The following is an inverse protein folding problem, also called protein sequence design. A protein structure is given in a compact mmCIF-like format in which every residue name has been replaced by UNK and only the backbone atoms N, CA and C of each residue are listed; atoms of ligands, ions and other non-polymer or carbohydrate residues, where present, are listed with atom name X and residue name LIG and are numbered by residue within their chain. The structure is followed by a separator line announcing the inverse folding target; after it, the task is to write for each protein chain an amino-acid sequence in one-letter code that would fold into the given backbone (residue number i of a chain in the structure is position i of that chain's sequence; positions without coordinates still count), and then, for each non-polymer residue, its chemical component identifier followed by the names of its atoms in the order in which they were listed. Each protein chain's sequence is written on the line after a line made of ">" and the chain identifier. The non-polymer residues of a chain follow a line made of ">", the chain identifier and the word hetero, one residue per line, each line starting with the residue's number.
data_IF_848800703672
#
_entry.id   IF_848800703672
#
_cell.length_a   1.000
_cell.length_b   1.000
_cell.length_c   1.000
_cell.angle_alpha   90.00
_cell.angle_beta   90.00
_cell.angle_gamma   90.00
#
_symmetry.space_group_name_H-M   'P 1'
#
loop_
_entity.id
_entity.type
_entity.pdbx_description
1 polymer ?
#
# COMPACT_ATOMS: atom_id res chain seq x y z
N UNK A 1 -8.17 -10.97 -25.53
CA UNK A 1 -8.31 -9.73 -24.76
C UNK A 1 -7.44 -9.13 -24.04
N UNK A 2 -6.58 -8.79 -24.50
CA UNK A 2 -5.01 -8.41 -22.75
C UNK A 2 -5.97 -7.46 -22.16
N UNK A 3 -6.43 -7.67 -20.84
CA UNK A 3 -6.20 -6.70 -19.69
C UNK A 3 -5.45 -5.73 -19.77
N UNK A 4 -6.37 -4.55 -19.85
CA UNK A 4 -4.89 -3.33 -19.49
C UNK A 4 -4.82 -3.23 -18.70
N UNK A 5 -3.55 -3.48 -17.83
CA UNK A 5 -3.16 -3.47 -16.40
C UNK A 5 -3.59 -2.35 -15.69
N UNK A 6 -3.94 -2.67 -14.57
CA UNK A 6 -4.74 -0.84 -14.21
C UNK A 6 -3.23 0.11 -14.00
N UNK A 7 -2.31 -0.44 -14.06
CA UNK A 7 -1.13 0.33 -13.51
C UNK A 7 -0.70 1.14 -14.33
N UNK A 8 -1.42 1.21 -15.50
CA UNK A 8 -1.07 2.03 -16.82
C UNK A 8 -2.01 2.97 -17.23
N UNK A 9 -2.84 3.54 -15.82
CA UNK A 9 -3.47 4.28 -16.22
C UNK A 9 -2.84 5.75 -14.77
N UNK A 10 -2.09 7.03 -15.17
CA UNK A 10 -2.31 7.71 -14.58
C UNK A 10 -3.09 8.57 -13.43
N UNK A 11 -2.27 8.18 -12.06
CA UNK A 11 -3.49 8.77 -11.30
C UNK A 11 -3.08 10.05 -10.52
N UNK A 12 -3.84 11.23 -11.36
CA UNK A 12 -3.41 12.25 -11.17
C UNK A 12 -4.00 13.13 -10.43
N UNK A 13 -5.30 12.19 -9.66
CA UNK A 13 -5.85 13.17 -9.05
C UNK A 13 -7.32 13.90 -9.50
N UNK A 14 -7.31 13.97 -10.70
CA UNK A 14 -8.06 14.70 -11.83
C UNK A 14 -9.21 13.72 -12.21
N UNK A 15 -10.51 13.86 -12.39
CA UNK A 15 -11.03 13.19 -13.12
C UNK A 15 -11.18 12.84 -14.26
N UNK A 16 -10.16 12.90 -15.07
CA UNK A 16 -9.14 13.02 -16.53
C UNK A 16 -8.14 12.25 -16.08
N UNK A 17 -7.67 10.70 -16.00
CA UNK A 17 -7.21 9.75 -15.72
C UNK A 17 -6.54 9.70 -17.36
N UNK A 18 -5.40 10.71 -17.82
CA UNK A 18 -4.76 10.29 -19.52
C UNK A 18 -4.19 8.51 -19.08
N UNK A 19 -4.02 7.49 -20.24
CA UNK A 19 -3.77 6.63 -19.96
C UNK A 19 -1.95 6.68 -21.07
N UNK A 20 -1.43 5.61 -20.74
CA UNK A 20 -0.06 5.33 -21.36
C UNK A 20 0.19 5.86 -22.50
N UNK A 21 -0.95 5.73 -23.25
CA UNK A 21 -0.60 6.04 -25.02
C UNK A 21 -0.90 7.95 -25.30
N UNK A 22 -1.47 8.38 -24.62
CA UNK A 22 -1.85 9.73 -24.19
C UNK A 22 -0.73 10.83 -23.42
N UNK A 23 -0.18 9.50 -22.53
CA UNK A 23 1.20 10.72 -22.33
C UNK A 23 2.16 10.52 -23.16
N UNK A 24 2.57 9.21 -24.00
CA UNK A 24 3.62 9.05 -24.80
C UNK A 24 3.45 10.11 -26.06
N UNK A 25 2.24 10.65 -26.16
CA UNK A 25 2.09 12.11 -27.29
C UNK A 25 2.86 13.30 -26.80
N UNK A 26 3.11 13.30 -25.27
CA UNK A 26 3.63 14.97 -25.01
C UNK A 26 5.52 14.12 -24.69
N UNK A 27 5.66 13.06 -24.74
CA UNK A 27 6.87 12.96 -24.58
C UNK A 27 7.86 13.39 -25.56
N UNK A 28 9.16 14.00 -25.45
CA UNK A 28 9.86 14.18 -25.90
C UNK A 28 11.24 13.75 -25.89
N UNK A 29 11.91 14.24 -26.89
CA UNK A 29 14.02 13.80 -27.01
C UNK A 29 14.24 15.05 -25.58
N UNK A 30 15.17 13.96 -24.91
CA UNK A 30 15.85 14.62 -23.56
C UNK A 30 14.73 15.00 -22.44
N UNK A 31 13.35 14.69 -22.81
CA UNK A 31 12.16 15.15 -21.47
C UNK A 31 12.70 14.33 -20.15
N UNK A 32 12.61 14.33 -19.17
CA UNK A 32 12.48 13.88 -17.92
C UNK A 32 11.24 14.12 -17.31
N UNK A 33 11.01 12.39 -17.18
CA UNK A 33 9.30 11.97 -16.65
C UNK A 33 9.60 11.43 -15.04
N UNK A 34 8.67 12.20 -14.25
CA UNK A 34 8.88 11.73 -13.01
C UNK A 34 7.30 11.35 -12.42
N UNK A 35 7.72 10.10 -11.49
CA UNK A 35 6.22 9.35 -11.50
C UNK A 35 7.05 8.06 -10.62
N UNK A 36 5.74 7.47 -9.81
CA UNK A 36 5.53 6.45 -9.54
C UNK A 36 5.34 4.86 -9.36
N UNK A 37 5.87 3.79 -9.46
CA UNK A 37 5.75 2.71 -9.80
C UNK A 37 5.21 2.43 -11.44
N UNK A 38 6.35 3.25 -12.20
CA UNK A 38 6.49 2.88 -13.79
C UNK A 38 6.54 0.97 -13.87
N UNK A 39 5.57 0.78 -15.05
CA UNK A 39 5.60 -0.34 -15.51
C UNK A 39 7.18 -0.89 -16.40
N UNK A 40 7.91 -1.76 -16.58
CA UNK A 40 8.66 -1.79 -17.41
C UNK A 40 8.13 -1.88 -18.67
N UNK A 41 6.97 -1.64 -19.30
CA UNK A 41 6.95 -1.33 -20.51
C UNK A 41 6.57 0.58 -20.83
N UNK A 42 6.35 0.87 -19.99
CA UNK A 42 5.86 2.36 -20.00
C UNK A 42 7.68 3.27 -20.20
N UNK A 43 8.57 2.23 -18.88
CA UNK A 43 9.83 2.93 -18.89
C UNK A 43 10.67 2.70 -20.45
N UNK A 44 10.16 1.62 -20.98
CA UNK A 44 11.26 1.20 -22.26
C UNK A 44 10.32 2.45 -23.38
N UNK A 45 9.01 2.65 -23.72
CA UNK A 45 8.62 3.29 -23.92
C UNK A 45 9.00 4.68 -24.19
N UNK A 46 9.21 5.42 -22.97
CA UNK A 46 9.64 6.77 -22.05
C UNK A 46 11.02 6.65 -23.30
N UNK A 47 11.71 5.77 -23.25
CA UNK A 47 13.16 5.33 -23.52
C UNK A 47 13.19 5.53 -25.05
N UNK A 48 12.14 4.70 -25.57
CA UNK A 48 12.70 4.69 -27.45
C UNK A 48 12.06 6.11 -27.43
N UNK A 49 10.95 6.93 -26.98
CA UNK A 49 11.27 8.19 -27.47
C UNK A 49 11.91 9.31 -27.39
N UNK A 50 13.41 8.86 -26.89
CA UNK A 50 14.37 9.61 -25.95
C UNK A 50 14.32 10.81 -24.99
N UNK A 51 13.42 10.05 -24.19
CA UNK A 51 13.22 10.53 -22.66
C UNK A 51 13.89 9.88 -21.89
N UNK A 52 13.44 10.46 -20.60
CA UNK A 52 14.42 9.53 -19.23
C UNK A 52 13.28 8.89 -17.91
N UNK A 53 12.74 8.65 -17.58
CA UNK A 53 11.87 8.08 -16.35
C UNK A 53 12.69 7.86 -15.21
N UNK A 54 11.91 8.47 -13.98
CA UNK A 54 12.81 8.60 -12.72
C UNK A 54 11.43 8.24 -11.80
N UNK A 55 11.40 7.30 -11.57
CA UNK A 55 10.59 5.74 -10.51
C UNK A 55 10.81 6.36 -9.14
N UNK A 56 10.48 7.55 -8.69
CA UNK A 56 10.20 8.11 -7.15
C UNK A 56 10.41 7.13 -6.48
N UNK A 57 9.13 6.06 -6.33
CA UNK A 57 8.36 4.99 -5.78
C UNK A 57 10.08 3.76 -5.54
N UNK A 58 11.07 4.25 -6.20
CA UNK A 58 12.49 3.29 -5.70
C UNK A 58 13.35 3.65 -5.01
N UNK A 59 13.06 4.96 -4.38
CA UNK A 59 13.35 5.46 -3.46
C UNK A 59 12.95 5.19 -1.83
N UNK A 60 13.81 4.42 -0.92
CA UNK A 60 14.07 4.02 0.21
C UNK A 60 13.14 5.21 0.98
N UNK A 61 13.85 6.18 1.14
CA UNK A 61 13.03 7.43 1.86
C UNK A 61 11.59 7.83 1.70
N UNK A 62 11.15 7.51 0.12
CA UNK A 62 10.04 7.92 -0.19
C UNK A 62 9.21 6.94 0.47
N UNK A 63 9.16 5.84 0.16
CA UNK A 63 9.10 4.57 0.43
C UNK A 63 8.29 4.32 2.28
N UNK A 64 9.59 4.55 2.72
CA UNK A 64 9.36 4.74 4.40
C UNK A 64 8.30 5.86 4.63
N UNK A 65 8.57 6.94 4.62
CA UNK A 65 8.16 7.97 4.46
C UNK A 65 6.31 7.76 4.20
N UNK A 66 6.06 7.25 3.18
CA UNK A 66 4.87 6.80 2.50
C UNK A 66 4.19 5.71 3.29
N UNK A 67 5.22 4.96 3.85
CA UNK A 67 4.82 3.83 4.95
C UNK A 67 4.28 4.27 5.95
N UNK A 68 4.84 5.21 6.48
CA UNK A 68 4.60 6.17 8.23
C UNK A 68 3.37 6.60 7.98
N UNK A 69 2.84 7.46 6.33
CA UNK A 69 1.66 8.11 6.54
C UNK A 69 0.67 6.87 6.12
N UNK A 70 1.11 5.64 5.73
CA UNK A 70 0.14 4.65 5.42
C UNK A 70 -0.49 3.87 6.50
N UNK A 71 0.22 4.22 7.52
CA UNK A 71 -0.19 3.36 9.26
C UNK A 71 -0.66 4.27 9.88
N UNK A 72 -0.45 5.68 10.00
CA UNK A 72 -1.53 6.58 10.38
C UNK A 72 -2.92 7.07 10.00
N UNK A 73 -2.85 6.71 8.16
CA UNK A 73 -4.17 6.79 8.34
C UNK A 73 -5.25 5.30 8.07
N UNK A 74 -4.55 4.37 8.21
CA UNK A 74 -5.15 3.15 8.47
C UNK A 74 -5.94 3.18 9.78
N UNK A 75 -4.82 3.84 10.75
CA UNK A 75 -5.34 3.87 12.28
C UNK A 75 -6.60 4.44 12.18
N UNK A 76 -6.36 5.38 11.73
CA UNK A 76 -7.70 7.37 11.03
C UNK A 76 -8.70 5.86 11.10
N UNK A 77 -8.53 5.42 9.95
CA UNK A 77 -10.00 4.43 9.31
C UNK A 77 -10.29 3.49 9.95
N UNK A 78 -9.62 2.66 10.92
CA UNK A 78 -9.68 2.23 11.85
C UNK A 78 -10.64 2.56 13.33
N UNK A 79 -10.41 3.86 13.54
CA UNK A 79 -11.06 4.30 14.78
C UNK A 79 -12.56 4.96 13.89
N UNK A 80 -12.70 5.22 12.80
CA UNK A 80 -13.57 6.37 12.27
C UNK A 80 -14.64 5.15 11.96
N UNK A 81 -14.26 3.93 11.84
CA UNK A 81 -15.26 2.45 10.71
C UNK A 81 -15.58 1.54 11.71
N UNK A 82 -14.86 1.75 13.08
CA UNK A 82 -15.24 0.56 14.07
C UNK A 82 -16.13 1.16 15.24
N UNK A 83 -17.15 0.61 15.67
CA UNK A 83 -17.76 0.88 17.27
C UNK A 83 -16.86 0.58 18.67
N UNK A 84 -15.85 -0.09 17.84
CA UNK A 84 -15.20 -0.36 19.27
C UNK A 84 -13.88 0.41 19.60
N UNK A 85 -13.05 0.20 20.10
CA UNK A 85 -11.88 1.18 20.77
C UNK A 85 -10.65 0.30 20.27
N UNK A 86 -9.62 0.76 19.41
CA UNK A 86 -8.23 -0.15 19.13
C UNK A 86 -7.63 -0.45 20.33
N UNK A 87 -7.51 0.52 21.85
CA UNK A 87 -6.93 0.28 22.58
C UNK A 87 -7.29 -0.82 23.29
N UNK A 88 -6.65 -1.94 23.92
CA UNK A 88 -6.73 -3.65 24.19
C UNK A 88 -7.46 -4.28 23.01
N UNK A 89 -7.65 -4.04 22.08
CA UNK A 89 -8.24 -5.09 20.68
C UNK A 89 -7.32 -5.68 20.39
N UNK A 90 -7.91 -6.97 20.00
CA UNK A 90 -6.92 -8.29 19.26
C UNK A 90 -7.49 -7.90 17.73
N UNK A 91 -5.92 -7.02 17.10
CA UNK A 91 -5.83 -6.57 15.77
C UNK A 91 -4.87 -7.84 14.94
N UNK A 92 -5.68 -8.22 13.87
CA UNK A 92 -5.02 -9.26 12.99
C UNK A 92 -4.15 -8.20 12.12
N UNK A 93 -2.95 -8.33 11.48
CA UNK A 93 -2.64 -7.98 10.97
C UNK A 93 -1.76 -8.96 9.72
N UNK A 94 -2.40 -8.79 8.07
CA UNK A 94 -1.55 -9.82 7.08
C UNK A 94 -0.77 -9.56 6.11
N UNK A 95 0.53 -9.39 6.44
CA UNK A 95 1.47 -8.92 5.23
C UNK A 95 2.15 -8.07 6.60
N UNK A 96 3.73 -8.23 6.51
CA UNK A 96 4.89 -7.86 7.24
C UNK A 96 5.99 -7.29 6.56
N UNK A 97 5.69 -6.34 5.16
CA UNK A 97 6.15 -5.62 4.45
C UNK A 97 6.58 -4.26 5.27
N UNK A 98 7.25 -2.87 4.67
CA UNK A 98 6.78 -1.76 4.90
C UNK A 98 5.96 -1.51 5.31
N UNK A 99 4.53 -1.40 5.05
CA UNK A 99 3.25 -0.96 5.46
C UNK A 99 2.69 -1.72 6.43
N UNK A 100 2.85 -3.47 6.76
CA UNK A 100 2.58 -4.06 7.59
C UNK A 100 3.49 -3.37 9.24
N UNK A 101 4.42 -3.49 8.87
CA UNK A 101 5.59 -3.16 10.27
C UNK A 101 5.10 -1.62 10.43
N UNK A 102 4.93 -0.93 9.51
CA UNK A 102 4.49 1.02 10.44
C UNK A 102 3.14 0.85 10.85
N UNK A 103 2.26 0.02 10.30
CA UNK A 103 0.92 -0.08 11.02
C UNK A 103 0.76 -1.05 12.06
N UNK A 104 2.00 -2.24 12.53
CA UNK A 104 2.33 -2.80 13.76
C UNK A 104 2.88 -1.87 14.72
N UNK A 105 3.67 -0.73 14.58
CA UNK A 105 4.61 -0.11 15.59
C UNK A 105 3.55 1.33 15.74
N UNK A 106 2.43 1.74 14.62
CA UNK A 106 1.18 2.39 15.61
C UNK A 106 0.33 1.97 16.44
N UNK A 107 0.03 0.49 16.26
CA UNK A 107 -1.29 -0.21 17.02
C UNK A 107 -0.66 -0.70 18.00
N UNK A 108 0.76 -1.10 18.47
CA UNK A 108 1.41 -1.55 19.66
C UNK A 108 1.50 0.21 20.21
N UNK A 109 1.58 1.66 20.21
CA UNK A 109 1.84 2.20 20.67
C UNK A 109 0.25 2.72 21.07
N UNK A 110 -0.62 2.35 20.63
CA UNK A 110 -2.13 2.21 21.19
C UNK A 110 -2.24 0.87 22.01
N UNK A 111 -1.77 0.38 22.19
CA UNK A 111 -1.80 -0.89 23.54
C UNK A 111 -2.89 -2.10 22.80
N UNK A 112 -2.40 -2.42 21.71
CA UNK A 112 -3.18 -2.95 20.82
C UNK A 112 -2.61 -4.51 20.97
N UNK A 113 -3.24 -5.85 20.96
CA UNK A 113 -2.80 -7.17 20.66
C UNK A 113 -2.39 -7.18 19.41
N UNK A 114 -1.35 -7.77 18.85
CA UNK A 114 -1.04 -7.66 17.66
C UNK A 114 -1.11 -8.92 16.97
N UNK A 115 -1.78 -9.38 15.95
CA UNK A 115 -1.46 -11.24 15.69
C UNK A 115 -1.10 -10.73 14.20
N UNK A 116 0.09 -11.29 14.13
CA UNK A 116 0.43 -11.00 12.43
C UNK A 116 0.66 -12.69 11.52
N UNK A 117 0.32 -12.16 10.37
CA UNK A 117 0.75 -13.80 9.60
C UNK A 117 0.99 -13.36 8.46
N UNK A 118 2.57 -13.35 7.95
CA UNK A 118 3.25 -13.57 6.54
C UNK A 118 3.33 -14.84 6.17
N UNK A 119 3.73 -15.13 4.76
CA UNK A 119 4.32 -16.33 3.77
C UNK A 119 5.73 -16.31 4.46
N UNK A 120 6.61 -15.15 4.24
CA UNK A 120 7.80 -14.90 4.26
C UNK A 120 8.06 -15.24 5.80
N UNK A 121 8.91 -15.97 6.11
CA UNK A 121 9.36 -16.79 7.61
C UNK A 121 10.27 -15.75 8.50
N UNK A 122 10.69 -14.89 7.30
CA UNK A 122 11.99 -14.07 7.61
C UNK A 122 11.23 -12.33 8.20
N UNK A 123 10.26 -12.24 7.64
CA UNK A 123 9.06 -11.40 8.17
C UNK A 123 8.41 -11.45 9.46
N UNK A 124 8.02 -13.08 9.78
CA UNK A 124 7.80 -13.28 10.83
C UNK A 124 8.37 -13.47 11.94
N UNK A 125 9.72 -13.41 11.81
CA UNK A 125 10.58 -13.35 12.41
C UNK A 125 10.60 -12.07 13.01
N UNK A 126 10.60 -11.42 12.14
CA UNK A 126 10.62 -9.50 12.15
C UNK A 126 9.76 -9.23 13.13
N UNK A 127 8.51 -9.58 12.76
CA UNK A 127 7.62 -9.17 13.49
C UNK A 127 7.22 -9.81 15.58
N UNK A 128 7.98 -11.13 15.54
CA UNK A 128 8.16 -11.31 16.71
C UNK A 128 9.43 -10.46 17.83
N UNK A 129 10.35 -10.45 16.68
CA UNK A 129 11.01 -9.59 17.39
C UNK A 129 10.58 -8.47 17.52
N UNK A 130 10.11 -7.69 16.97
CA UNK A 130 9.02 -6.33 16.93
C UNK A 130 7.94 -6.59 18.33
N UNK A 131 7.78 -7.69 19.03
CA UNK A 131 6.78 -8.25 19.64
C UNK A 131 5.25 -8.38 19.30
N UNK A 132 5.01 -8.82 17.91
CA UNK A 132 3.73 -9.60 17.76
C UNK A 132 3.78 -11.29 18.09
N UNK A 133 2.33 -11.54 18.11
CA UNK A 133 2.30 -12.98 18.40
C UNK A 133 2.18 -13.58 16.26
N UNK A 134 2.95 -14.05 16.36
CA UNK A 134 3.19 -14.94 15.00
C UNK A 134 1.85 -16.24 15.18
N UNK A 135 1.20 -15.94 13.76
CA UNK A 135 -0.45 -17.11 13.21
C UNK A 135 0.26 -17.53 11.84
N UNK A 136 -0.29 -19.03 12.31
CA UNK A 136 -0.20 -19.98 11.07
C UNK A 136 -1.43 -19.64 10.43
N UNK A 137 -1.51 -20.21 9.20
CA UNK A 137 -2.26 -19.81 8.06
C UNK A 137 -4.21 -20.63 8.77
N UNK A 138 -3.43 -22.10 9.27
CA UNK A 138 -4.44 -22.65 9.53
C UNK A 138 -5.24 -22.27 10.58
N UNK A 139 -4.06 -21.55 11.41
CA UNK A 139 -5.02 -20.92 12.90
C UNK A 139 -6.36 -19.61 13.16
N UNK A 140 -5.37 -18.60 11.50
CA UNK A 140 -6.13 -17.86 11.12
C UNK A 140 -7.92 -17.49 11.29
N UNK A 141 -8.35 -18.73 11.17
CA UNK A 141 -9.86 -18.43 11.35
C UNK A 141 -10.26 -18.37 12.56
N UNK A 142 -9.25 -19.06 13.90
CA UNK A 142 -9.52 -19.31 15.26
C UNK A 142 -9.37 -17.84 16.11
N UNK A 143 -8.15 -17.44 15.43
CA UNK A 143 -8.06 -16.09 15.60
C UNK A 143 -8.69 -14.82 15.25
N UNK A 144 -9.33 -15.11 14.23
CA UNK A 144 -10.42 -14.01 13.47
C UNK A 144 -11.77 -14.01 13.89
N UNK A 145 -11.99 -14.71 14.69
CA UNK A 145 -13.45 -15.13 15.46
C UNK A 145 -13.42 -14.11 16.86
N UNK A 146 -11.98 -13.69 17.05
CA UNK A 146 -11.61 -12.71 18.71
C UNK A 146 -10.98 -11.65 18.20
N UNK A 147 -10.97 -11.45 17.00
CA UNK A 147 -10.23 -9.91 16.78
C UNK A 147 -11.31 -8.92 16.50
N UNK A 148 -11.00 -8.04 16.76
CA UNK A 148 -12.03 -6.51 16.17
C UNK A 148 -11.46 -6.06 15.35
N UNK A 149 -10.50 -5.86 14.69
CA UNK A 149 -9.43 -5.36 13.39
C UNK A 149 -9.16 -6.56 12.42
N UNK A 150 -9.04 -6.24 11.51
CA UNK A 150 -8.02 -6.93 10.50
C UNK A 150 -7.33 -5.98 9.43
N UNK A 151 -6.29 -5.85 8.82
CA UNK A 151 -5.83 -4.77 8.47
C UNK A 151 -4.62 -5.70 7.75
N UNK A 152 -5.13 -6.05 6.22
CA UNK A 152 -4.29 -6.81 5.18
C UNK A 152 -3.97 -5.64 4.22
N UNK A 153 -2.11 -6.34 4.41
CA UNK A 153 -0.74 -5.21 3.41
C UNK A 153 -0.53 -6.36 2.65
N UNK A 154 -0.83 -7.44 2.74
CA UNK A 154 -0.46 -8.43 1.47
C UNK A 154 -1.22 -8.32 0.07
N UNK A 155 -0.32 -8.46 -0.69
CA UNK A 155 -0.88 -7.91 -1.97
C UNK A 155 -1.75 -9.36 -2.74
N UNK A 156 -1.72 -10.29 -2.58
CA UNK A 156 -1.67 -11.92 -2.82
C UNK A 156 -3.16 -12.53 -1.89
N UNK A 157 -3.97 -13.27 -2.43
CA UNK A 157 -4.87 -13.28 -1.71
C UNK A 157 -4.67 -14.30 -0.21
N UNK A 158 -4.92 -13.85 0.67
CA UNK A 158 -4.80 -14.59 1.91
C UNK A 158 -6.69 -15.00 2.53
N UNK A 159 -7.32 -14.24 2.62
CA UNK A 159 -8.00 -14.18 2.93
C UNK A 159 -9.48 -14.41 2.40
N UNK A 160 -9.55 -16.06 2.19
CA UNK A 160 -10.59 -16.91 0.97
C UNK A 160 -11.71 -16.81 1.85
N UNK A 161 -12.78 -17.43 0.91
CA UNK A 161 -14.12 -17.16 0.63
C UNK A 161 -14.14 -18.45 2.31
N UNK A 162 -13.25 -19.03 2.29
CA UNK A 162 -13.51 -20.05 3.67
C UNK A 162 -12.93 -19.48 5.05
N UNK A 163 -11.90 -18.70 4.98
CA UNK A 163 -11.59 -17.88 6.01
C UNK A 163 -13.14 -16.48 6.53
N UNK A 164 -13.44 -16.17 5.36
CA UNK A 164 -14.43 -15.33 5.74
C UNK A 164 -15.67 -15.46 6.03
N UNK A 165 -15.87 -16.70 6.09
CA UNK A 165 -16.88 -17.57 6.58
C UNK A 165 -17.28 -16.79 8.09
N UNK A 166 -15.97 -17.29 8.79
CA UNK A 166 -15.89 -17.18 10.33
C UNK A 166 -15.66 -15.71 10.56
N UNK A 167 -15.78 -14.72 9.95
CA UNK A 167 -15.57 -13.47 10.51
C UNK A 167 -17.03 -12.94 11.16
N UNK A 168 -16.84 -12.40 12.48
CA UNK A 168 -17.68 -11.61 13.14
C UNK A 168 -17.90 -10.15 12.58
N UNK A 169 -19.45 -10.41 12.53
CA UNK A 169 -19.82 -8.82 11.86
C UNK A 169 -19.36 -7.62 12.04
N UNK A 170 -18.99 -7.59 13.50
CA UNK A 170 -18.26 -6.82 14.41
C UNK A 170 -16.97 -5.97 13.72
N UNK A 171 -16.25 -6.90 13.13
CA UNK A 171 -14.54 -7.07 12.87
C UNK A 171 -14.64 -6.22 11.63
N UNK A 172 -13.55 -4.22 11.82
CA UNK A 172 -13.61 -3.78 11.14
C UNK A 172 -12.49 -3.84 9.95
N UNK A 173 -12.74 -4.42 9.08
CA UNK A 173 -11.64 -5.32 7.73
C UNK A 173 -11.29 -3.89 6.95
N UNK A 174 -9.91 -4.12 7.29
CA UNK A 174 -9.35 -2.25 6.58
C UNK A 174 -7.92 -3.36 5.10
N UNK A 175 -8.33 -3.16 3.85
CA UNK A 175 -7.62 -3.69 2.59
C UNK A 175 -6.44 -2.25 2.21
N UNK A 176 -5.64 -2.49 2.52
CA UNK A 176 -4.71 -1.42 2.49
C UNK A 176 -3.28 -1.56 1.53
N UNK A 177 -3.23 -3.35 0.50
CA UNK A 177 -3.09 -3.78 -0.47
C UNK A 177 -3.36 -3.05 -2.12
N UNK A 178 -2.33 -2.88 -2.77
CA UNK A 178 -2.94 -2.79 -4.35
C UNK A 178 -3.64 -3.68 -5.09
N UNK A 179 -4.17 -3.47 -5.77
CA UNK A 179 -5.03 -4.21 -6.28
C UNK A 179 -4.51 -5.23 -6.65
N UNK A 180 -4.52 -6.19 -7.08
CA UNK A 180 -6.29 -7.17 -6.77
C UNK A 180 -6.42 -7.17 -4.90
N UNK A 181 -5.52 -7.15 -3.82
CA UNK A 181 -5.54 -7.34 -2.94
C UNK A 181 -5.34 -8.79 -2.52
N UNK A 182 -5.57 -8.85 -1.49
CA UNK A 182 -5.44 -9.84 -0.07
C UNK A 182 -6.44 -10.21 0.30
N UNK A 183 -8.12 -10.07 -0.47
CA UNK A 183 -9.19 -10.22 0.32
C UNK A 183 -10.07 -10.87 -0.82
N UNK A 184 -10.76 -11.84 -1.29
CA UNK A 184 -11.50 -12.35 -1.83
C UNK A 184 -12.91 -11.38 -1.93
N UNK A 185 -12.75 -10.37 -2.61
CA UNK A 185 -13.90 -9.35 -2.11
C UNK A 185 -15.56 -9.88 -2.67
N UNK A 186 -15.70 -11.28 -4.01
CA UNK A 186 -16.59 -11.37 -4.60
C UNK A 186 -16.93 -12.72 -3.03
N UNK A 187 -16.34 -12.85 -2.55
CA UNK A 187 -16.63 -13.65 -1.52
C UNK A 187 -17.61 -12.85 -0.29
N UNK A 188 -16.56 -11.84 0.10
CA UNK A 188 -16.87 -10.68 1.12
C UNK A 188 -18.25 -10.24 0.63
N UNK A 189 -19.06 -9.77 -0.88
CA UNK A 189 -19.85 -9.33 -1.17
C UNK A 189 -20.85 -10.24 -1.07
N UNK A 190 -20.84 -11.82 -0.83
CA UNK A 190 -21.92 -12.20 -1.42
C UNK A 190 -21.85 -13.28 0.27
N UNK A 191 -21.05 -12.78 1.09
CA UNK A 191 -21.48 -13.22 2.75
C UNK A 191 -21.59 -12.12 3.37
N UNK A 192 -21.93 -10.69 2.54
CA UNK A 192 -22.61 -9.58 3.39
C UNK A 192 -21.54 -9.20 4.19
N UNK A 193 -20.09 -9.06 4.06
CA UNK A 193 -18.92 -8.57 4.87
C UNK A 193 -17.92 -7.37 4.53
N UNK A 194 -18.28 -6.12 5.35
CA UNK A 194 -17.81 -4.96 4.83
C UNK A 194 -16.55 -4.71 4.61
N UNK A 195 -15.98 -4.16 3.67
CA UNK A 195 -14.24 -4.65 3.34
C UNK A 195 -14.09 -2.87 3.31
N UNK A 196 -13.74 -2.18 3.89
CA UNK A 196 -13.26 -0.47 4.09
C UNK A 196 -11.56 -0.63 2.95
N UNK A 197 -11.88 -0.82 1.76
CA UNK A 197 -10.56 -0.71 0.33
C UNK A 197 -10.01 0.74 0.68
N UNK A 198 -8.93 0.97 0.71
CA UNK A 198 -8.31 1.97 1.47
C UNK A 198 -6.78 2.48 0.81
N UNK A 199 -7.18 3.45 -0.57
CA UNK A 199 -6.19 3.34 -1.65
C UNK A 199 -5.39 4.47 -1.23
N UNK A 200 -4.19 5.10 -1.26
CA UNK A 200 -3.40 6.30 -1.81
C UNK A 200 -3.65 7.32 -0.15
N UNK A 201 -3.47 6.67 0.81
CA UNK A 201 -3.73 7.12 2.25
C UNK A 201 -2.86 7.90 2.23
N UNK A 202 -1.10 7.87 2.18
CA UNK A 202 -0.94 9.24 2.22
C UNK A 202 -1.02 10.67 1.45
N UNK A 203 -1.37 10.26 0.23
CA UNK A 203 -2.04 11.43 -0.06
C UNK A 203 -3.49 12.38 0.39
N UNK A 204 -4.09 11.37 1.33
CA UNK A 204 -5.57 12.00 1.84
C UNK A 204 -4.96 12.18 3.17
N UNK A 205 -4.51 11.33 3.96
CA UNK A 205 -3.95 12.01 5.13
C UNK A 205 -3.08 12.65 5.59
N UNK A 206 -1.70 12.71 5.00
CA UNK A 206 -0.99 13.79 4.86
C UNK A 206 -0.71 14.05 3.85
N UNK A 207 -1.74 14.78 2.99
CA UNK A 207 -0.95 15.58 1.41
C UNK A 207 0.74 16.41 1.80
N UNK A 208 0.65 17.10 2.45
CA UNK A 208 1.42 18.22 2.46
C UNK A 208 2.81 17.72 2.78
N UNK A 209 3.10 16.79 3.64
CA UNK A 209 4.22 15.78 4.06
C UNK A 209 4.66 14.95 2.59
N UNK A 210 3.80 14.60 2.02
CA UNK A 210 3.92 13.82 0.90
C UNK A 210 4.14 14.66 -0.47
N UNK A 211 3.76 15.68 -0.35
CA UNK A 211 4.22 16.14 -1.63
C UNK A 211 5.21 17.17 -1.11
N UNK A 212 5.79 17.81 -0.27
CA UNK A 212 6.92 17.76 0.16
C UNK A 212 8.09 16.57 0.41
N UNK A 213 7.88 15.80 0.51
CA UNK A 213 8.87 14.92 0.30
C UNK A 213 9.18 14.48 -1.65
N UNK A 214 7.83 14.83 -2.07
CA UNK A 214 8.17 14.55 -3.54
C UNK A 214 9.31 15.43 -4.13
N UNK A 215 8.49 16.58 -4.07
CA UNK A 215 9.31 18.29 -4.35
C UNK A 215 10.56 17.89 -4.00
N UNK A 216 11.11 17.16 -2.78
CA UNK A 216 12.78 17.55 -2.47
C UNK A 216 13.22 16.55 -3.34
N UNK A 217 12.26 15.27 -3.44
CA UNK A 217 13.60 14.12 -4.09
C UNK A 217 13.58 14.90 -5.92
N UNK A 218 12.72 15.09 -6.75
CA UNK A 218 12.50 15.83 -7.67
C UNK A 218 12.81 16.72 -7.80
N UNK A 219 13.63 17.12 -7.22
CA UNK A 219 14.44 18.90 -7.08
C UNK A 219 16.17 18.20 -7.29
N UNK A 220 16.27 17.40 -5.79
CA UNK A 220 17.80 16.99 -6.11
C UNK A 220 17.91 16.03 -7.36
N UNK A 221 17.04 15.48 -7.95
CA UNK A 221 17.13 14.71 -9.18
C UNK A 221 17.21 15.56 -10.48
N UNK A 222 16.85 16.65 -10.68
CA UNK A 222 17.09 17.80 -11.63
C UNK A 222 18.48 18.33 -11.25
N UNK A 223 18.64 18.58 -10.26
CA UNK A 223 19.97 19.14 -10.18
C UNK A 223 21.27 18.37 -10.38
N UNK A 224 20.89 16.86 -10.13
CA UNK A 224 22.15 15.81 -10.98
C UNK A 224 21.68 15.76 -12.19
N UNK A 225 20.52 15.83 -12.79
CA UNK A 225 20.64 15.76 -14.27
C UNK A 225 21.43 17.03 -15.19
N UNK A 226 21.11 17.95 -14.52
CA UNK A 226 21.78 19.79 -14.85
C UNK A 226 23.84 19.63 -14.78
N UNK A 227 23.73 18.98 -13.24
CA UNK A 227 24.86 18.96 -12.77
C UNK A 227 26.03 17.80 -14.06
N UNK A 228 24.97 16.80 -14.78
CA UNK A 228 25.79 15.47 -15.77
C UNK A 228 25.70 16.60 -17.10
N UNK A 229 24.92 17.00 -17.62
CA UNK A 229 25.11 17.66 -19.11
C UNK A 229 26.04 18.99 -18.57
N UNK A 230 25.84 19.42 -17.75
CA UNK A 230 27.34 20.81 -17.76
C UNK A 230 28.66 20.07 -17.77
N UNK A 231 28.57 18.77 -17.93
CA UNK A 231 30.40 17.76 -17.94
C UNK A 231 30.17 17.39 -18.98
N UNK A 232 29.34 17.39 -19.95
CA UNK A 232 29.26 16.71 -21.16
C UNK A 232 29.31 17.86 -22.23
#
# INVERSE_FOLDING_TARGET
>A
GSEMCIRDRLNTGAEYKPDAEQLMEYVKHGQCIFGGCFSKELKNRILCRGGESYDLMQLERIVRENAAATAEGAVAEAVQNSPVTLRGSLCILTGYGRCGSAIHQCLKNWGCTIVVYDRDENACERAKEAGAKICEYKDLSKVLKKAAFLFNTAPSTVWTERLLEGVPQEVCILELASMPGGIDRDAADRLGIHINVLPGLPGRFAPCTSGRLLGEEILKEIERIIKRECKS
#
